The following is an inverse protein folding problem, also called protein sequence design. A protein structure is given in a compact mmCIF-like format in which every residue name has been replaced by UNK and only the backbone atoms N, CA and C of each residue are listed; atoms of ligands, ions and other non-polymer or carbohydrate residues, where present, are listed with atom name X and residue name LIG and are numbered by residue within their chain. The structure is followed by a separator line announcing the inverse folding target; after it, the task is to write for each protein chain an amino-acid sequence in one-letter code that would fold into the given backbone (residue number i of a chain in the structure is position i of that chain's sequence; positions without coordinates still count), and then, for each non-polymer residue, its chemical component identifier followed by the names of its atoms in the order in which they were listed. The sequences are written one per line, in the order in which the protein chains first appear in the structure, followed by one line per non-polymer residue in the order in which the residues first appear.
data_IF_333503391359
#
_entry.id   IF_333503391359
#
_cell.length_a   1.000
_cell.length_b   1.000
_cell.length_c   1.000
_cell.angle_alpha   90.00
_cell.angle_beta   90.00
_cell.angle_gamma   90.00
#
_symmetry.space_group_name_H-M   'P 1'
#
loop_
_entity.id
_entity.type
_entity.pdbx_description
1 polymer ?
#
# COMPACT_ATOMS: atom_id res chain seq x y z
N UNK A 1 -7.54 22.97 14.61
CA UNK A 1 -8.37 22.29 15.39
C UNK A 1 -7.69 20.62 15.79
N UNK A 2 -8.08 20.22 17.00
CA UNK A 2 -7.59 19.24 17.26
C UNK A 2 -8.51 17.90 16.70
N UNK A 3 -8.76 17.45 16.19
CA UNK A 3 -10.06 16.04 15.76
C UNK A 3 -9.84 15.12 16.85
N UNK A 4 -11.05 15.30 17.31
CA UNK A 4 -11.13 14.27 18.22
C UNK A 4 -11.79 13.00 17.91
N UNK A 5 -11.65 11.78 17.96
CA UNK A 5 -12.47 11.03 17.37
C UNK A 5 -12.91 9.99 18.49
N UNK A 6 -14.16 8.73 18.52
CA UNK A 6 -14.29 7.93 19.13
C UNK A 6 -14.23 6.77 18.23
N UNK A 7 -12.74 5.87 18.69
CA UNK A 7 -12.65 4.41 18.60
C UNK A 7 -12.29 3.45 19.58
N UNK A 8 -13.02 2.35 19.26
CA UNK A 8 -11.98 1.38 20.15
C UNK A 8 -10.67 1.00 20.56
N UNK A 9 -10.29 0.57 21.03
CA UNK A 9 -8.58 -0.03 21.93
C UNK A 9 -8.28 -1.02 20.36
N UNK A 10 -9.21 -2.33 20.51
CA UNK A 10 -9.41 -2.72 18.98
C UNK A 10 -8.41 -2.22 17.93
N UNK A 11 -9.34 -1.20 17.46
CA UNK A 11 -9.08 -0.54 15.95
C UNK A 11 -8.08 0.55 16.65
N UNK A 12 -7.45 1.20 17.71
CA UNK A 12 -5.94 1.01 17.96
C UNK A 12 -4.94 0.38 17.89
N UNK A 13 -4.92 -0.82 18.21
CA UNK A 13 -3.84 -1.94 18.00
C UNK A 13 -3.65 -2.59 17.17
N UNK A 14 -5.39 -2.50 15.49
CA UNK A 14 -4.95 -3.20 14.57
C UNK A 14 -4.01 -1.44 13.81
N UNK A 15 -4.54 -1.07 13.72
CA UNK A 15 -3.62 0.23 13.05
C UNK A 15 -2.20 0.40 14.07
N UNK A 16 -2.03 0.21 14.64
CA UNK A 16 -0.60 0.06 15.47
C UNK A 16 0.43 -0.65 14.80
N UNK A 17 -0.78 -1.84 14.86
CA UNK A 17 0.32 -3.28 14.43
C UNK A 17 0.14 -3.10 12.98
N UNK A 18 -1.10 -2.45 12.15
CA UNK A 18 -0.54 -2.33 10.37
C UNK A 18 0.88 -1.67 10.51
N UNK A 19 0.34 0.10 10.84
CA UNK A 19 1.60 1.02 10.68
C UNK A 19 3.26 0.15 10.89
N UNK A 20 2.98 -0.43 12.50
CA UNK A 20 4.23 -1.12 12.92
C UNK A 20 5.03 -2.19 11.84
N UNK A 21 4.12 -2.48 10.97
CA UNK A 21 4.69 -4.10 9.99
C UNK A 21 4.91 -3.16 8.79
N UNK A 22 4.06 -2.62 8.39
CA UNK A 22 4.54 -1.60 7.00
C UNK A 22 5.77 -0.85 6.96
N UNK A 23 6.15 -0.06 8.57
CA UNK A 23 7.44 0.71 8.76
C UNK A 23 8.24 -0.39 8.67
N UNK A 24 8.17 -1.19 9.32
CA UNK A 24 9.35 -2.32 8.93
C UNK A 24 9.91 -3.12 7.98
N UNK A 25 8.82 -2.81 6.85
CA UNK A 25 9.36 -3.07 5.33
C UNK A 25 9.70 -2.02 4.90
N UNK A 26 9.76 -1.03 5.47
CA UNK A 26 10.04 0.21 4.90
C UNK A 26 8.97 0.95 3.98
N UNK A 27 7.69 0.40 3.81
CA UNK A 27 6.73 0.90 2.92
C UNK A 27 6.78 1.71 3.80
N UNK A 28 5.17 3.20 2.76
CA UNK A 28 5.14 4.11 3.08
C UNK A 28 3.33 3.87 2.78
N UNK A 29 2.85 4.22 3.50
CA UNK A 29 1.02 4.39 3.45
C UNK A 29 0.41 4.13 1.98
N UNK A 30 1.38 5.15 1.43
CA UNK A 30 1.08 4.70 -0.56
C UNK A 30 1.05 3.80 -0.66
N UNK A 31 2.22 2.95 -0.33
CA UNK A 31 2.79 1.52 -1.06
C UNK A 31 1.84 0.83 -0.58
N UNK A 32 1.66 0.75 0.86
CA UNK A 32 0.79 0.05 0.99
C UNK A 32 -0.80 -0.31 0.50
N UNK A 33 -1.58 1.46 0.28
CA UNK A 33 -2.30 1.13 -0.54
C UNK A 33 -2.44 0.97 -1.81
N UNK A 34 -1.60 1.10 -2.27
CA UNK A 34 -1.30 0.41 -3.90
C UNK A 34 -1.10 -1.00 -3.66
N UNK A 35 -0.75 -1.81 -3.29
CA UNK A 35 -0.39 -3.38 -2.91
C UNK A 35 -1.83 -3.65 -2.66
N UNK A 36 -2.46 -3.31 -1.58
CA UNK A 36 -3.97 -3.93 -1.51
C UNK A 36 -5.09 -3.45 -2.73
N UNK A 37 -4.25 -2.26 -3.67
CA UNK A 37 -5.38 -1.94 -4.91
C UNK A 37 -6.46 -0.91 -4.68
N UNK A 38 -6.57 -0.18 -3.51
CA UNK A 38 -7.31 1.03 -2.77
C UNK A 38 -6.28 2.38 -3.61
N UNK A 39 -7.06 3.52 -3.45
CA UNK A 39 -6.71 4.88 -3.58
C UNK A 39 -5.96 5.11 -2.80
N UNK A 40 -4.50 5.76 -3.47
CA UNK A 40 -3.68 5.94 -2.93
C UNK A 40 -3.25 6.89 -1.49
N UNK A 41 -4.51 7.37 -1.04
CA UNK A 41 -4.48 7.91 0.66
C UNK A 41 -5.37 7.51 1.03
N UNK A 42 -5.38 5.64 0.71
CA UNK A 42 -6.49 4.84 1.54
C UNK A 42 -5.87 4.45 3.17
N UNK A 43 -4.71 3.86 3.13
CA UNK A 43 -4.00 3.92 4.31
C UNK A 43 -3.94 4.86 5.12
N UNK A 44 -3.32 6.12 4.59
CA UNK A 44 -3.01 7.23 5.53
C UNK A 44 -4.17 7.86 5.67
N UNK A 45 -5.47 7.65 5.30
CA UNK A 45 -6.57 8.33 5.68
C UNK A 45 -7.11 7.56 6.78
N UNK A 46 -6.62 5.91 7.10
CA UNK A 46 -6.92 4.93 8.30
C UNK A 46 -6.10 5.33 9.22
N UNK A 47 -5.24 5.31 8.99
CA UNK A 47 -4.09 5.74 9.73
C UNK A 47 -4.18 6.98 10.74
N UNK A 48 -4.65 8.48 10.25
CA UNK A 48 -4.72 9.60 10.29
C UNK A 48 -6.49 9.79 11.19
N UNK A 49 -7.09 8.65 10.93
CA UNK A 49 -8.36 8.05 11.42
C UNK A 49 -9.87 9.18 10.70
N UNK A 50 -8.87 9.55 9.74
CA UNK A 50 -10.02 10.48 8.72
C UNK A 50 -11.23 9.72 8.19
N UNK A 51 -10.82 8.36 7.95
CA UNK A 51 -11.65 7.59 6.95
C UNK A 51 -11.63 6.49 8.23
N UNK A 52 -13.06 5.23 8.02
CA UNK A 52 -13.48 4.11 8.69
C UNK A 52 -11.99 3.11 9.02
N UNK A 53 -12.52 2.57 9.93
CA UNK A 53 -11.68 1.32 10.45
C UNK A 53 -11.44 0.85 9.18
N UNK A 54 -10.34 -0.41 9.10
CA UNK A 54 -9.94 -1.09 8.67
C UNK A 54 -11.35 -2.45 8.53
N UNK A 55 -11.90 -2.73 7.09
CA UNK A 55 -12.58 -4.33 7.24
C UNK A 55 -11.61 -5.44 7.50
N UNK A 56 -12.54 -6.19 7.82
CA UNK A 56 -11.84 -7.56 7.48
C UNK A 56 -11.25 -8.21 6.54
N UNK A 57 -12.02 -7.55 5.51
CA UNK A 57 -11.56 -7.69 4.23
C UNK A 57 -10.07 -7.05 4.04
N UNK A 58 -10.37 -5.96 4.23
CA UNK A 58 -9.01 -5.21 4.34
C UNK A 58 -7.22 -5.19 4.95
N UNK A 59 -8.02 -6.16 6.33
CA UNK A 59 -6.71 -6.89 6.67
C UNK A 59 -6.68 -7.88 6.41
N UNK A 60 -7.23 -8.86 5.46
CA UNK A 60 -6.88 -10.41 5.01
C UNK A 60 -5.81 -9.39 3.87
N UNK A 61 -6.23 -8.29 3.04
CA UNK A 61 -5.30 -8.01 1.58
C UNK A 61 -3.82 -7.39 2.71
N UNK A 62 -4.04 -6.91 3.46
CA UNK A 62 -2.94 -6.05 4.04
C UNK A 62 -1.95 -7.24 4.56
N UNK A 63 -2.82 -8.14 5.49
CA UNK A 63 -1.75 -9.47 5.51
C UNK A 63 -1.04 -10.78 4.69
N UNK A 64 -1.56 -10.54 3.30
CA UNK A 64 -0.90 -10.97 2.27
C UNK A 64 -0.27 -10.34 1.89
N UNK A 65 -0.63 -8.77 1.35
CA UNK A 65 0.25 -7.64 0.81
C UNK A 65 1.88 -7.70 1.82
N UNK A 66 2.10 -7.97 3.23
CA UNK A 66 2.93 -7.65 4.21
C UNK A 66 3.35 -8.91 4.23
N UNK A 67 2.60 -10.33 3.54
CA UNK A 67 3.11 -11.52 3.77
C UNK A 67 3.64 -11.95 5.23
N UNK A 68 2.36 -10.92 6.30
CA UNK A 68 2.67 -11.23 7.64
C UNK A 68 1.19 -11.02 8.51
N UNK A 69 0.63 -11.85 9.22
CA UNK A 69 -0.67 -11.61 9.77
C UNK A 69 -1.20 -10.43 10.57
N UNK A 70 -1.87 -9.89 10.73
CA UNK A 70 -2.31 -8.91 11.35
C UNK A 70 -2.96 -9.06 13.14
N UNK A 71 -1.89 -9.16 13.84
CA UNK A 71 -2.53 -9.92 14.98
C UNK A 71 -2.90 -8.89 16.54
N UNK A 72 -3.75 -8.86 16.27
CA UNK A 72 -4.10 -7.43 17.54
C UNK A 72 -3.17 -8.26 18.92
N UNK A 73 -2.54 -7.92 19.37
CA UNK A 73 -2.19 -8.56 20.68
C UNK A 73 -3.63 -8.04 21.83
N UNK A 74 -3.86 -8.84 22.44
CA UNK A 74 -5.03 -8.38 23.62
C UNK A 74 -4.38 -7.91 25.09
N UNK A 75 -2.93 -7.55 25.26
CA UNK A 75 -2.86 -7.39 26.57
C UNK A 75 -1.45 -6.21 27.10
N UNK A 76 -1.40 -5.90 25.96
CA UNK A 76 -0.47 -3.83 25.98
C UNK A 76 -0.83 -3.13 26.64
N UNK A 77 -1.85 -2.70 26.89
CA UNK A 77 -2.74 -1.48 27.26
C UNK A 77 -3.35 -1.76 28.57
N UNK A 78 -2.45 -1.71 29.98
CA UNK A 78 -3.04 -1.12 31.34
C UNK A 78 -4.08 -0.57 30.91
N UNK A 79 -4.49 -0.22 30.12
CA UNK A 79 -5.93 1.33 29.58
C UNK A 79 -6.99 0.83 29.79
N UNK A 80 -7.35 0.60 31.87
CA UNK A 80 -8.90 0.34 32.25
C UNK A 80 -9.66 1.18 31.22
N UNK A 81 -9.57 2.51 31.08
CA UNK A 81 -10.37 2.87 30.62
C UNK A 81 -10.54 3.39 29.04
N UNK A 82 -11.83 3.04 28.56
CA UNK A 82 -12.35 3.17 27.07
C UNK A 82 -11.58 4.69 26.43
N UNK A 83 -10.79 5.17 25.89
CA UNK A 83 -10.36 6.54 25.37
C UNK A 83 -11.62 6.88 24.89
N UNK A 84 -11.92 8.28 25.55
CA UNK A 84 -12.86 8.61 24.74
C UNK A 84 -12.75 9.82 23.94
N UNK A 85 -11.66 9.86 23.56
CA UNK A 85 -11.15 11.06 22.41
C UNK A 85 -9.90 10.45 22.06
N UNK A 86 -9.65 10.22 20.97
CA UNK A 86 -8.13 9.92 20.46
C UNK A 86 -7.69 10.93 19.29
N UNK A 87 -6.66 11.16 19.57
CA UNK A 87 -5.63 11.91 18.60
C UNK A 87 -4.85 11.26 17.95
N UNK A 88 -4.38 11.20 16.56
CA UNK A 88 -3.16 10.77 16.26
C UNK A 88 -2.57 11.85 15.65
N UNK A 89 -1.15 12.56 15.58
CA UNK A 89 -0.47 13.72 15.21
C UNK A 89 1.08 12.71 14.20
N UNK A 90 1.13 13.72 13.61
CA UNK A 90 2.32 13.27 12.48
C UNK A 90 3.01 14.52 11.98
N UNK A 91 4.24 14.41 12.93
CA UNK A 91 5.39 15.54 12.92
C UNK A 91 6.38 14.97 12.27
N UNK A 92 6.91 16.34 11.35
CA UNK A 92 8.42 15.63 10.80
C UNK A 92 9.30 16.02 11.94
N UNK A 93 10.05 15.70 12.10
CA UNK A 93 11.44 15.98 12.33
C UNK A 93 12.86 15.90 11.82
N UNK A 94 13.51 16.66 10.99
CA UNK A 94 14.78 15.97 10.30
C UNK A 94 14.52 15.38 9.21
N UNK A 95 14.47 14.18 8.84
CA UNK A 95 14.33 13.28 8.02
C UNK A 95 13.51 12.02 8.68
N UNK A 96 12.70 11.95 9.73
CA UNK A 96 11.95 11.20 10.19
C UNK A 96 10.26 12.22 10.63
N UNK A 97 9.38 10.61 10.40
CA UNK A 97 8.21 10.94 10.58
C UNK A 97 7.61 10.30 11.73
N UNK A 98 7.32 11.05 12.90
CA UNK A 98 6.47 10.37 14.21
C UNK A 98 5.48 11.05 14.39
N UNK A 99 4.71 9.72 14.52
CA UNK A 99 3.28 9.18 14.34
C UNK A 99 3.05 8.89 15.93
N UNK A 100 2.47 9.56 16.35
CA UNK A 100 1.77 9.99 18.23
C UNK A 100 0.42 9.92 18.12
N UNK A 101 0.10 8.32 18.93
CA UNK A 101 -1.62 8.44 19.30
C UNK A 101 -1.50 8.48 20.79
N UNK A 102 -2.01 9.45 20.93
CA UNK A 102 -3.04 10.49 22.31
C UNK A 102 -4.03 9.83 22.93
N UNK A 103 -4.07 9.04 23.50
CA UNK A 103 -5.57 8.95 24.39
C UNK A 103 -5.70 10.10 25.31
N UNK A 104 -7.15 10.58 25.43
CA UNK A 104 -7.60 11.53 26.20
C UNK A 104 -9.04 10.25 27.23
N UNK A 105 -8.66 10.52 28.80
CA UNK A 105 -9.88 10.25 29.42
C UNK A 105 -10.79 11.05 29.73
N UNK A 106 -11.81 10.77 30.48
CA UNK A 106 -13.00 11.56 30.72
C UNK A 106 -12.61 12.40 31.59
N UNK A 107 -12.00 12.36 32.51
CA UNK A 107 -11.53 13.65 33.22
C UNK A 107 -10.19 14.34 32.63
N UNK A 108 -9.90 14.03 31.40
CA UNK A 108 -8.71 14.83 30.47
C UNK A 108 -7.33 14.44 30.73
N UNK A 109 -7.32 13.14 31.50
CA UNK A 109 -5.95 12.81 31.50
C UNK A 109 -5.25 12.21 30.02
N UNK A 110 -4.43 12.85 29.60
CA UNK A 110 -3.44 12.21 28.18
C UNK A 110 -2.62 11.13 28.84
N UNK A 111 -2.70 10.16 27.86
CA UNK A 111 -1.93 8.97 27.29
C UNK A 111 -1.49 8.88 26.30
N UNK A 112 -0.07 8.81 26.19
CA UNK A 112 0.32 8.31 25.12
C UNK A 112 0.44 7.08 24.71
N UNK A 113 -0.54 6.74 23.82
CA UNK A 113 -0.85 4.86 23.53
C UNK A 113 0.61 4.26 22.84
N UNK A 114 0.67 5.20 21.54
CA UNK A 114 1.76 4.74 20.60
C UNK A 114 3.00 5.65 20.04
N UNK A 115 4.14 5.79 20.15
CA UNK A 115 4.86 6.58 19.24
C UNK A 115 5.54 5.34 18.42
N UNK A 116 5.33 6.25 16.81
CA UNK A 116 6.28 5.18 15.99
C UNK A 116 7.08 6.12 14.92
N UNK A 117 8.23 6.01 14.28
CA UNK A 117 9.04 6.49 13.81
C UNK A 117 8.87 5.72 12.46
N UNK A 118 8.74 6.78 11.38
CA UNK A 118 8.82 6.38 9.98
C UNK A 118 9.90 7.05 9.18
N UNK A 119 10.98 6.97 8.42
CA UNK A 119 11.81 7.49 7.98
C UNK A 119 10.63 8.31 6.30
N UNK A 120 11.22 9.61 7.13
CA UNK A 120 10.37 10.76 6.11
C UNK A 120 11.82 10.38 4.50
N UNK A 121 11.11 10.30 3.77
CA UNK A 121 11.35 9.62 2.44
C UNK A 121 12.51 11.18 1.83
N UNK A 122 13.64 11.46 2.76
CA UNK A 122 14.52 12.67 2.39
C UNK A 122 15.49 11.84 1.47
N UNK A 123 14.86 12.18 -0.27
CA UNK A 123 15.95 11.41 -0.85
C UNK A 123 17.59 11.37 -0.61
N UNK A 124 18.10 10.22 -0.06
CA UNK A 124 19.54 10.67 -0.67
C UNK A 124 20.06 10.89 -1.46
N UNK A 125 21.03 11.57 -2.03
CA UNK A 125 22.29 11.90 -3.35
C UNK A 125 22.10 11.23 -4.10
N UNK A 126 22.45 11.24 -5.35
CA UNK A 126 22.54 11.19 -6.99
C UNK A 126 23.99 9.59 -6.72
N UNK A 127 23.95 9.03 -5.67
CA UNK A 127 25.70 8.16 -6.03
C UNK A 127 24.55 6.42 -6.17
N UNK A 128 23.12 6.43 -5.89
CA UNK A 128 22.51 5.08 -6.06
C UNK A 128 22.04 5.13 -7.40
N UNK A 129 22.13 6.00 -8.51
CA UNK A 129 21.07 5.78 -9.64
C UNK A 129 21.54 5.06 -10.43
N UNK A 130 22.90 4.41 -10.99
CA UNK A 130 22.53 3.35 -11.32
C UNK A 130 22.39 1.85 -11.13
N UNK A 131 22.24 1.70 -10.18
CA UNK A 131 21.33 0.57 -9.18
C UNK A 131 20.27 0.90 -9.65
N UNK A 132 19.36 1.86 -9.50
CA UNK A 132 18.45 2.33 -9.68
C UNK A 132 17.80 2.19 -10.83
N UNK A 133 18.23 2.43 -11.76
CA UNK A 133 17.92 2.28 -13.28
C UNK A 133 18.35 0.44 -13.63
N UNK A 134 19.54 -0.05 -13.59
CA UNK A 134 19.56 -2.24 -13.40
C UNK A 134 18.27 -2.08 -13.04
N UNK A 135 17.54 -1.67 -11.40
CA UNK A 135 16.25 -2.41 -10.92
C UNK A 135 15.32 -2.12 -11.80
N UNK A 136 14.93 -0.79 -12.30
CA UNK A 136 14.11 -0.76 -12.95
C UNK A 136 13.42 -1.28 -14.38
N UNK A 137 14.75 -1.85 -15.19
CA UNK A 137 14.81 -2.17 -16.67
C UNK A 137 15.00 -3.40 -16.35
N UNK A 138 14.98 -4.27 -15.18
CA UNK A 138 14.85 -5.57 -14.48
C UNK A 138 13.33 -5.87 -14.55
N UNK A 139 13.04 -4.85 -13.92
CA UNK A 139 11.29 -4.84 -13.50
C UNK A 139 10.47 -4.83 -14.34
N UNK A 140 10.63 -3.76 -15.29
CA UNK A 140 10.05 -3.37 -16.58
C UNK A 140 9.83 -5.27 -17.46
N UNK A 141 11.59 -5.73 -17.99
CA UNK A 141 11.47 -6.39 -18.27
C UNK A 141 11.07 -7.57 -18.08
N UNK A 142 10.95 -8.13 -16.78
CA UNK A 142 10.12 -9.12 -16.26
C UNK A 142 8.37 -8.95 -15.93
N UNK A 143 8.19 -7.61 -15.88
CA UNK A 143 6.53 -7.51 -16.60
C UNK A 143 6.39 -7.59 -17.41
N UNK A 144 6.91 -7.55 -18.62
CA UNK A 144 6.83 -7.56 -19.66
C UNK A 144 6.91 -9.32 -20.77
N UNK A 145 7.62 -9.98 -19.89
CA UNK A 145 7.43 -11.38 -20.06
C UNK A 145 6.46 -12.48 -19.55
N UNK A 146 6.31 -11.15 -18.40
CA UNK A 146 5.10 -11.77 -17.33
C UNK A 146 4.05 -12.01 -18.51
N UNK A 147 3.88 -10.28 -19.22
CA UNK A 147 2.37 -10.62 -19.67
C UNK A 147 2.69 -11.44 -21.27
N UNK A 148 3.34 -11.71 -21.39
CA UNK A 148 3.63 -12.12 -22.84
C UNK A 148 3.85 -13.46 -22.49
N UNK A 149 3.77 -14.06 -21.28
CA UNK A 149 4.06 -15.74 -21.03
C UNK A 149 1.99 -15.87 -20.00
N UNK A 150 1.50 -14.89 -20.64
CA UNK A 150 -0.24 -15.00 -20.51
C UNK A 150 -0.79 -14.78 -18.21
N UNK A 151 0.61 -14.47 -17.84
CA UNK A 151 0.38 -14.38 -16.26
C UNK A 151 -1.41 -13.41 -15.95
N UNK A 152 -1.31 -12.10 -16.75
CA UNK A 152 -1.99 -11.45 -16.93
C UNK A 152 -3.43 -11.62 -17.49
N UNK A 153 -3.92 -12.88 -17.94
CA UNK A 153 -5.10 -13.63 -18.50
C UNK A 153 -6.32 -13.44 -18.03
N UNK A 154 -5.72 -13.51 -16.15
CA UNK A 154 -6.55 -13.32 -15.04
C UNK A 154 -5.99 -11.99 -14.63
N UNK A 155 -7.12 -11.60 -13.69
CA UNK A 155 -6.76 -10.35 -12.78
C UNK A 155 -5.71 -10.56 -11.78
N UNK A 156 -5.23 -9.79 -11.51
CA UNK A 156 -4.18 -10.09 -10.26
C UNK A 156 -4.12 -8.89 -9.44
N UNK A 157 -4.11 -9.05 -8.46
CA UNK A 157 -3.72 -8.31 -7.24
C UNK A 157 -2.22 -7.16 -7.51
N UNK A 158 -2.03 -6.27 -6.93
CA UNK A 158 -0.69 -5.30 -7.06
C UNK A 158 0.16 -6.38 -6.31
N UNK A 159 -0.33 -6.79 -5.30
CA UNK A 159 0.73 -7.58 -4.56
C UNK A 159 0.90 -8.82 -4.62
N UNK A 160 0.07 -9.62 -5.60
CA UNK A 160 0.41 -11.17 -5.90
C UNK A 160 1.99 -10.41 -7.11
N UNK A 161 1.77 -9.05 -8.13
CA UNK A 161 2.75 -9.34 -8.79
C UNK A 161 3.90 -8.39 -8.08
N UNK A 162 3.25 -7.99 -7.09
CA UNK A 162 4.88 -7.38 -6.58
C UNK A 162 5.52 -8.51 -5.84
N UNK A 163 4.76 -9.91 -5.00
CA UNK A 163 5.64 -10.71 -4.96
C UNK A 163 5.90 -11.66 -5.53
N UNK A 164 5.45 -12.00 -6.61
CA UNK A 164 5.91 -12.70 -7.89
C UNK A 164 7.36 -12.17 -8.74
N UNK A 165 7.15 -11.30 -8.62
CA UNK A 165 8.25 -10.15 -9.19
C UNK A 165 9.41 -10.39 -8.35
N UNK A 166 9.20 -9.83 -7.16
CA UNK A 166 10.04 -9.99 -6.31
C UNK A 166 10.82 -11.37 -5.67
N UNK A 167 9.90 -12.27 -5.67
CA UNK A 167 10.52 -13.75 -5.65
C UNK A 167 11.09 -14.27 -7.24
N UNK A 168 10.82 -14.05 -8.00
CA UNK A 168 11.76 -14.56 -9.04
C UNK A 168 13.10 -13.57 -9.33
N UNK A 169 13.17 -12.44 -9.06
CA UNK A 169 14.35 -11.61 -8.96
C UNK A 169 14.96 -11.75 -8.12
N UNK A 170 14.58 -12.62 -6.50
CA UNK A 170 15.50 -12.38 -5.39
C UNK A 170 16.03 -10.83 -5.01
N UNK A 171 14.94 -10.24 -4.93
CA UNK A 171 15.43 -8.84 -4.67
C UNK A 171 14.06 -7.93 -4.47
N UNK A 172 14.53 -7.25 -3.43
CA UNK A 172 13.21 -6.42 -3.53
C UNK A 172 12.95 -5.42 -3.32
N UNK A 173 11.65 -4.91 -3.87
CA UNK A 173 11.18 -4.11 -5.16
C UNK A 173 10.97 -2.88 -4.34
N UNK A 174 11.23 -1.71 -4.81
CA UNK A 174 10.03 -0.65 -4.12
C UNK A 174 8.55 -0.78 -4.56
N UNK A 175 7.43 -0.55 -4.10
CA UNK A 175 6.22 -0.90 -4.45
C UNK A 175 5.74 0.16 -5.41
N UNK A 176 6.48 1.64 -5.46
CA UNK A 176 6.32 2.59 -6.58
C UNK A 176 6.84 2.72 -7.25
N UNK A 177 8.05 1.73 -7.50
CA UNK A 177 8.69 1.47 -8.90
C UNK A 177 7.72 0.43 -10.18
N UNK A 178 7.07 -0.24 -9.17
CA UNK A 178 6.06 -1.54 -9.96
C UNK A 178 4.89 -0.46 -9.98
N UNK A 179 4.01 0.06 -9.26
CA UNK A 179 3.41 0.89 -9.47
C UNK A 179 3.58 1.61 -10.68
N UNK A 180 4.30 2.59 -11.10
CA UNK A 180 4.91 3.53 -12.15
C UNK A 180 4.69 2.67 -13.13
N UNK A 181 5.87 1.45 -13.32
CA UNK A 181 5.85 0.80 -14.46
C UNK A 181 4.39 0.19 -15.07
N UNK A 182 3.54 -0.31 -13.92
CA UNK A 182 2.33 -0.96 -14.23
C UNK A 182 1.49 0.26 -14.69
N UNK A 183 1.42 1.41 -14.39
CA UNK A 183 0.65 2.42 -14.86
C UNK A 183 1.14 2.59 -16.36
N UNK A 184 2.59 2.95 -16.69
CA UNK A 184 3.23 2.77 -17.99
C UNK A 184 2.32 1.68 -18.93
N UNK A 185 2.23 0.12 -18.49
CA UNK A 185 1.78 -0.53 -19.11
C UNK A 185 0.77 -0.45 -19.38
N UNK A 186 -0.34 0.49 -18.46
CA UNK A 186 -1.61 0.52 -18.83
C UNK A 186 -1.70 1.51 -19.73
N UNK A 187 -1.10 2.68 -20.05
CA UNK A 187 -0.78 4.01 -20.51
C UNK A 187 -0.48 3.44 -21.86
N UNK A 188 0.62 2.22 -22.72
CA UNK A 188 1.01 2.47 -23.92
C UNK A 188 0.38 1.84 -24.81
N UNK A 189 0.82 2.67 -26.14
CA UNK A 189 -0.14 2.27 -27.26
C UNK A 189 -0.33 1.04 -27.79
N UNK A 190 0.08 0.01 -27.73
CA UNK A 190 0.63 -0.99 -28.69
C UNK A 190 -0.74 -2.13 -28.05
N UNK A 191 -0.86 -2.77 -28.81
CA UNK A 191 -1.28 -4.12 -29.12
C UNK A 191 -1.23 -5.31 -27.86
N UNK A 192 -2.24 -4.84 -27.31
CA UNK A 192 -1.21 -5.59 -25.52
C UNK A 192 -0.87 -5.18 -24.39
N UNK A 193 -1.59 -4.23 -24.32
CA UNK A 193 -1.39 -3.56 -22.66
C UNK A 193 -2.00 -3.98 -21.65
N UNK A 194 -1.73 -3.49 -20.31
CA UNK A 194 -2.64 -4.14 -18.91
C UNK A 194 -4.01 -2.84 -19.22
N UNK A 195 -4.86 -3.69 -18.56
CA UNK A 195 -5.89 -1.93 -17.82
C UNK A 195 -5.93 -2.72 -16.55
N UNK A 196 -6.46 -0.99 -15.79
CA UNK A 196 -7.03 -2.03 -14.44
C UNK A 196 -8.57 -2.41 -14.93
N UNK A 197 -8.39 -3.21 -13.98
CA UNK A 197 -10.35 -3.73 -13.40
C UNK A 197 -10.57 -3.32 -11.93
N UNK A 198 -11.78 -3.08 -12.08
CA UNK A 198 -11.68 -2.76 -10.33
C UNK A 198 -12.81 -4.22 -9.63
N UNK A 199 -12.62 -4.40 -8.96
CA UNK A 199 -13.96 -5.41 -7.95
C UNK A 199 -13.79 -4.53 -6.76
N UNK A 200 -15.14 -4.79 -6.83
CA UNK A 200 -15.92 -3.52 -5.42
C UNK A 200 -15.00 -2.14 -5.71
N UNK A 201 -14.00 -1.74 -4.47
CA UNK A 201 -13.53 -0.73 -4.16
C UNK A 201 -11.61 -0.63 -4.29
N UNK A 202 -11.51 -2.11 -5.16
CA UNK A 202 -10.40 -2.43 -5.15
C UNK A 202 -9.52 -2.41 -6.50
N UNK A 203 -8.79 -1.83 -7.38
CA UNK A 203 -8.26 -2.45 -8.33
C UNK A 203 -7.48 -3.55 -8.84
N UNK A 204 -7.62 -4.51 -10.08
CA UNK A 204 -6.17 -5.65 -10.20
C UNK A 204 -6.04 -5.30 -11.68
N UNK A 205 -4.96 -5.43 -11.97
CA UNK A 205 -4.47 -5.63 -13.19
C UNK A 205 -4.58 -6.73 -14.28
N UNK A 206 -5.03 -6.64 -15.46
CA UNK A 206 -5.24 -7.87 -16.30
C UNK A 206 -5.35 -7.57 -17.64
N UNK A 207 -4.72 -8.42 -18.85
CA UNK A 207 -4.94 -8.17 -20.00
C UNK A 207 -6.21 -7.66 -20.87
N UNK A 208 -5.64 -6.58 -21.56
CA UNK A 208 -6.61 -5.70 -22.05
C UNK A 208 -7.04 -6.57 -23.63
N UNK A 209 -7.65 -7.48 -23.70
CA UNK A 209 -7.74 -8.37 -25.08
C UNK A 209 -8.51 -7.58 -26.20
N UNK A 210 -9.37 -6.55 -25.54
CA UNK A 210 -10.21 -5.49 -26.29
C UNK A 210 -10.22 -3.99 -27.27
N UNK A 211 -8.63 -4.07 -26.90
CA UNK A 211 -8.14 -3.61 -27.73
C UNK A 211 -7.59 -3.91 -29.35
N UNK A 212 -7.20 -5.98 -29.07
CA UNK A 212 -7.14 -6.53 -30.01
C UNK A 212 -8.06 -6.65 -31.01
N UNK A 213 -9.26 -6.88 -30.77
CA UNK A 213 -9.87 -7.29 -31.66
C UNK A 213 -10.69 -5.94 -32.08
N UNK A 214 -10.80 -5.11 -31.83
CA UNK A 214 -10.69 -3.53 -31.93
C UNK A 214 -9.78 -3.50 -33.61
N UNK A 215 -8.47 -3.80 -33.84
CA UNK A 215 -7.30 -3.18 -34.48
C UNK A 215 -7.91 -4.44 -35.32
N UNK A 216 -7.67 -5.87 -34.82
CA UNK A 216 -8.29 -7.05 -36.00
C UNK A 216 -9.10 -6.72 -36.74
N UNK A 217 -10.48 -6.38 -36.10
CA UNK A 217 -11.22 -5.73 -37.07
C UNK A 217 -11.45 -4.85 -38.00
N UNK A 218 -10.23 -4.21 -37.64
CA UNK A 218 -9.72 -2.34 -38.58
C UNK A 218 -8.98 -3.66 -39.70
N UNK A 219 -8.27 -4.25 -39.49
CA UNK A 219 -7.15 -4.82 -40.81
C UNK A 219 -7.64 -6.10 -41.45
N UNK A 220 -8.94 -6.68 -41.37
CA UNK A 220 -9.96 -7.12 -41.92
C UNK A 220 -11.02 -6.44 -43.05
N UNK A 221 -10.72 -5.09 -42.69
CA UNK A 221 -12.14 -4.26 -43.43
C UNK A 221 -11.08 -3.51 -44.80
N UNK A 222 -9.59 -3.79 -44.89
CA UNK A 222 -8.89 -3.45 -45.70
C UNK A 222 -8.96 -4.51 -46.37
#
# INVERSE_FOLDING_TARGET
MKTYINSSNLNLEIIFQVMKKRIAKGFKSSDLSFLIGKEHNYIDGVESLVTPSYTTQDLNFISEALEEQINPSPDDTDIKEYPLFINIERHLFESRYFHICTSYSSVGHAHVYFILTEDADLRPKPVFAQMQYDQHDLVKQKIGAMRDEGYFEQPKWPYQIYQHISRTLGLTIDPRLLKDLLDDFCLGDGLGGLKKQYDNDRYQYVFNATRIRSILAKSKSL
#
